data_IF_018699934005
#
_entry.id   IF_018699934005
#
_cell.length_a   1.000
_cell.length_b   1.000
_cell.length_c   1.000
_cell.angle_alpha   90.00
_cell.angle_beta   90.00
_cell.angle_gamma   90.00
#
_symmetry.space_group_name_H-M   'P 1'
#
loop_
_entity.id
_entity.type
_entity.pdbx_description
1 polymer ?
#
# COMPACT_ATOMS: atom_id res chain seq x y z
N UNK A 1 8.52 13.71 -10.94
CA UNK A 1 7.67 14.85 -11.11
C UNK A 1 7.15 15.01 -10.36
N UNK A 2 6.97 16.23 -9.76
CA UNK A 2 6.52 16.55 -8.39
C UNK A 2 4.99 17.09 -8.01
N UNK A 3 4.74 17.26 -6.84
CA UNK A 3 3.14 17.13 -6.73
C UNK A 3 2.66 18.72 -7.32
N UNK A 4 1.50 18.30 -7.64
CA UNK A 4 1.19 19.94 -8.18
C UNK A 4 0.68 20.50 -7.28
N UNK A 5 0.72 22.10 -7.14
CA UNK A 5 0.33 22.85 -6.07
C UNK A 5 1.36 22.71 -4.88
N UNK A 6 2.20 22.19 -4.57
CA UNK A 6 2.83 21.58 -3.39
C UNK A 6 3.85 22.75 -3.35
N UNK A 7 3.48 23.67 -2.23
CA UNK A 7 4.54 24.77 -2.02
C UNK A 7 4.74 24.91 -0.26
N UNK A 8 5.70 25.51 -0.40
CA UNK A 8 6.47 25.91 1.21
C UNK A 8 5.16 26.44 2.44
N UNK A 9 4.02 27.20 1.79
CA UNK A 9 3.38 28.25 2.18
C UNK A 9 2.13 27.25 2.38
N UNK A 10 1.67 26.07 1.80
CA UNK A 10 1.04 24.95 1.98
C UNK A 10 1.38 24.22 3.47
N UNK A 11 2.31 24.18 3.00
CA UNK A 11 3.22 22.98 4.51
C UNK A 11 2.88 23.90 5.38
N UNK A 12 3.45 25.12 5.85
CA UNK A 12 3.45 26.22 6.70
C UNK A 12 1.64 26.24 7.21
N UNK A 13 0.44 26.32 6.15
CA UNK A 13 -0.72 26.59 6.61
C UNK A 13 -1.12 25.85 7.04
N UNK A 14 -1.17 24.36 6.92
CA UNK A 14 -1.49 23.21 7.84
C UNK A 14 -0.78 22.62 9.00
N UNK A 15 0.47 23.01 9.35
CA UNK A 15 0.81 22.73 10.13
C UNK A 15 1.56 23.52 11.45
N UNK A 16 1.64 23.14 12.64
CA UNK A 16 2.19 24.34 14.07
C UNK A 16 3.32 24.19 14.08
N UNK A 17 3.80 25.61 14.09
CA UNK A 17 5.17 26.40 14.26
C UNK A 17 6.58 25.01 14.38
N UNK A 18 6.17 24.42 15.89
CA UNK A 18 6.84 23.38 16.44
C UNK A 18 6.94 21.99 15.35
N UNK A 19 5.81 21.61 14.79
CA UNK A 19 5.72 20.42 13.96
C UNK A 19 6.44 20.62 12.72
N UNK A 20 6.13 21.97 12.10
CA UNK A 20 7.73 22.83 10.88
C UNK A 20 9.00 22.43 10.98
N UNK A 21 8.86 23.31 12.37
CA UNK A 21 10.74 22.83 12.84
C UNK A 21 11.18 21.76 12.41
N UNK A 22 10.34 20.39 13.60
CA UNK A 22 11.03 19.27 13.77
C UNK A 22 10.88 19.02 12.35
N UNK A 23 9.93 18.98 11.29
CA UNK A 23 9.73 18.15 10.14
C UNK A 23 10.97 18.49 9.32
N UNK A 24 11.48 20.27 9.85
CA UNK A 24 12.70 20.59 8.51
C UNK A 24 14.29 19.79 9.31
N UNK A 25 13.65 19.69 10.75
CA UNK A 25 15.00 19.12 11.16
C UNK A 25 15.22 17.83 10.75
N UNK A 26 14.15 16.61 10.73
CA UNK A 26 13.92 15.51 10.35
C UNK A 26 14.39 15.41 8.89
N UNK A 27 13.86 15.77 7.80
CA UNK A 27 13.86 16.30 6.78
C UNK A 27 15.94 16.64 6.54
N UNK A 28 15.97 17.27 6.71
CA UNK A 28 17.89 17.92 6.65
C UNK A 28 18.78 16.52 7.53
N UNK A 29 18.29 15.67 8.51
CA UNK A 29 19.18 15.24 9.08
C UNK A 29 18.65 13.51 7.95
N UNK A 30 17.95 13.38 6.98
CA UNK A 30 17.43 12.59 5.98
C UNK A 30 16.86 11.16 6.97
N UNK A 31 16.15 12.28 7.48
CA UNK A 31 15.51 10.63 8.01
C UNK A 31 14.30 9.90 7.85
N UNK A 32 13.46 11.10 6.35
CA UNK A 32 12.94 10.04 5.26
C UNK A 32 13.60 9.31 4.52
N UNK A 33 13.79 8.06 5.21
CA UNK A 33 14.59 6.69 4.41
C UNK A 33 14.64 6.08 3.18
N UNK A 34 13.19 6.22 2.65
CA UNK A 34 12.40 6.18 1.61
C UNK A 34 11.12 6.54 1.00
N UNK A 35 11.47 7.14 -0.42
CA UNK A 35 10.14 7.27 -0.71
C UNK A 35 9.86 7.21 -2.21
N UNK A 36 8.41 5.98 -2.12
CA UNK A 36 8.06 5.78 -3.50
C UNK A 36 7.04 6.44 -3.86
N UNK A 37 6.63 7.16 -5.22
CA UNK A 37 5.24 7.29 -6.04
C UNK A 37 4.81 5.72 -6.70
N UNK A 38 3.67 5.78 -6.04
CA UNK A 38 2.71 4.76 -6.96
C UNK A 38 1.08 5.66 -7.40
N UNK A 39 1.30 5.97 -8.70
CA UNK A 39 -0.02 6.62 -9.55
C UNK A 39 -0.46 8.21 -8.59
N UNK A 40 -1.11 8.39 -8.07
CA UNK A 40 -1.29 9.36 -7.04
C UNK A 40 -1.31 9.64 -5.92
N UNK A 41 -0.10 8.90 -4.93
CA UNK A 41 0.03 8.37 -4.18
C UNK A 41 1.69 8.56 -3.58
N UNK A 42 2.30 9.12 -3.08
CA UNK A 42 3.36 8.97 -2.28
C UNK A 42 3.41 8.83 -0.92
N UNK A 43 3.95 7.03 -0.74
CA UNK A 43 4.26 6.66 -0.01
C UNK A 43 5.99 6.71 0.67
N UNK A 44 6.01 6.80 2.40
CA UNK A 44 7.30 6.89 2.20
C UNK A 44 7.61 6.41 4.07
N UNK A 45 8.94 5.74 4.41
CA UNK A 45 9.09 5.32 5.84
C UNK A 45 10.29 6.33 6.39
N UNK A 46 10.08 7.08 7.54
CA UNK A 46 10.54 7.84 8.53
C UNK A 46 11.27 7.55 9.45
N UNK A 47 12.71 7.36 9.60
CA UNK A 47 13.09 7.15 11.07
C UNK A 47 12.22 8.22 12.28
N UNK A 48 12.65 8.04 13.39
CA UNK A 48 12.00 8.31 14.60
C UNK A 48 12.39 7.76 15.37
N UNK A 49 12.01 8.09 16.65
CA UNK A 49 12.15 7.87 18.09
C UNK A 49 11.62 6.49 18.71
N UNK A 50 10.91 5.90 17.85
CA UNK A 50 10.45 4.53 18.06
C UNK A 50 11.17 3.45 17.51
N UNK A 51 11.11 2.06 17.64
CA UNK A 51 12.35 1.09 16.90
C UNK A 51 11.67 0.32 15.56
N UNK A 52 10.23 0.84 15.58
CA UNK A 52 9.82 1.04 14.11
C UNK A 52 9.53 2.51 13.13
N UNK A 53 10.24 2.56 12.11
CA UNK A 53 9.72 3.49 11.34
C UNK A 53 8.37 3.71 10.97
N UNK A 54 7.81 5.17 11.41
CA UNK A 54 7.01 6.00 10.67
C UNK A 54 6.36 5.81 9.17
N UNK A 55 5.19 5.37 8.91
CA UNK A 55 4.55 5.45 7.49
C UNK A 55 3.84 6.48 7.21
N UNK A 56 4.36 7.24 6.27
CA UNK A 56 3.74 8.17 5.89
C UNK A 56 2.67 8.23 4.55
N UNK A 57 1.99 8.36 4.08
CA UNK A 57 0.79 8.14 2.94
C UNK A 57 0.59 9.57 2.38
N UNK A 58 0.80 9.98 1.57
CA UNK A 58 0.65 11.47 0.51
C UNK A 58 -0.32 11.03 -0.42
N UNK A 59 -1.96 10.80 -0.48
CA UNK A 59 -2.49 11.33 -1.86
C UNK A 59 -2.99 12.66 -2.19
N UNK A 60 -2.30 12.57 -3.73
CA UNK A 60 -2.67 13.88 -4.56
C UNK A 60 -3.64 13.46 -5.60
N UNK A 61 -3.65 14.67 -6.40
CA UNK A 61 -4.31 14.80 -7.76
C UNK A 61 -3.81 16.11 -8.44
N UNK A 62 -4.47 16.34 -9.57
CA UNK A 62 -3.74 17.67 -10.66
C UNK A 62 -4.32 18.59 -10.01
N UNK A 63 -5.29 18.71 -8.43
CA UNK A 63 -5.67 19.72 -7.57
C UNK A 63 -4.69 20.00 -7.21
N UNK A 64 -3.80 19.04 -6.18
CA UNK A 64 -3.02 19.29 -5.33
C UNK A 64 -2.55 17.72 -4.69
N UNK A 65 -2.45 18.19 -2.94
CA UNK A 65 -2.66 17.29 -1.93
C UNK A 65 -3.52 17.27 -1.80
N UNK A 66 -4.48 16.01 -1.61
CA UNK A 66 -5.54 15.56 -0.90
C UNK A 66 -5.78 15.70 0.04
N UNK A 67 -7.42 15.45 0.82
CA UNK A 67 -7.66 15.92 1.75
C UNK A 67 -7.25 15.40 3.43
N UNK A 68 -7.02 13.77 3.27
CA UNK A 68 -6.23 13.76 4.37
C UNK A 68 -5.26 13.12 3.96
N UNK A 69 -3.89 13.20 4.57
CA UNK A 69 -2.72 12.46 4.70
C UNK A 69 -2.33 11.80 5.81
N UNK A 70 -1.78 10.66 5.78
CA UNK A 70 -1.55 9.94 6.76
C UNK A 70 -0.31 9.62 7.69
N UNK A 71 -0.08 9.19 8.86
CA UNK A 71 1.01 8.76 9.53
C UNK A 71 0.71 7.69 10.56
N UNK A 72 1.66 7.01 10.52
CA UNK A 72 1.75 5.65 11.49
C UNK A 72 1.68 6.40 13.12
N UNK A 73 2.23 7.73 13.30
CA UNK A 73 2.80 8.27 14.32
C UNK A 73 1.55 8.59 15.61
N UNK A 74 2.09 8.63 16.63
CA UNK A 74 0.70 8.72 17.75
C UNK A 74 0.13 10.32 18.09
N UNK A 75 0.88 11.04 16.96
CA UNK A 75 0.74 12.66 16.48
C UNK A 75 -0.97 13.05 16.42
N UNK A 76 -1.57 13.11 16.98
CA UNK A 76 -3.10 14.22 17.29
C UNK A 76 -3.37 15.31 17.73
N UNK A 77 -2.22 16.18 17.73
CA UNK A 77 -2.81 17.71 18.36
C UNK A 77 -2.94 18.86 16.97
N UNK A 78 -3.36 18.12 16.28
CA UNK A 78 -4.57 18.60 14.87
C UNK A 78 -3.48 19.13 13.79
N UNK A 79 -3.35 19.41 12.54
CA UNK A 79 -2.62 19.39 11.76
C UNK A 79 -1.74 18.37 11.24
N UNK A 80 -0.48 18.77 10.49
CA UNK A 80 -0.03 17.59 9.97
C UNK A 80 1.22 17.59 10.88
N UNK A 81 1.90 16.74 11.02
CA UNK A 81 3.08 15.95 12.44
C UNK A 81 3.97 16.34 11.51
N UNK A 82 5.47 16.02 12.20
CA UNK A 82 6.84 15.89 12.02
C UNK A 82 7.07 15.31 10.48
N UNK A 83 6.69 14.12 10.70
CA UNK A 83 7.11 12.66 9.90
C UNK A 83 6.49 13.06 7.88
N UNK A 84 5.23 13.67 8.04
CA UNK A 84 4.16 14.22 7.19
C UNK A 84 5.03 15.87 6.92
N UNK A 85 5.38 15.96 7.26
CA UNK A 85 5.81 17.86 6.92
C UNK A 85 7.71 17.38 6.40
N UNK A 86 8.02 16.44 6.96
CA UNK A 86 9.77 15.89 6.18
C UNK A 86 9.33 15.55 5.09
N UNK A 87 8.39 14.77 5.05
CA UNK A 87 8.23 13.88 3.89
C UNK A 87 7.56 14.88 2.64
N UNK A 88 7.09 15.61 2.87
CA UNK A 88 6.59 16.94 2.40
C UNK A 88 7.63 18.19 1.95
N UNK A 89 8.11 17.87 2.77
CA UNK A 89 9.78 18.57 1.94
C UNK A 89 10.70 18.03 1.26
N UNK A 90 10.63 16.50 1.39
CA UNK A 90 11.65 16.38 0.46
C UNK A 90 10.66 16.01 -0.77
N UNK A 91 9.68 15.97 -1.06
CA UNK A 91 8.54 16.13 -2.28
C UNK A 91 9.05 17.41 -2.88
N UNK A 92 8.97 18.28 -2.02
CA UNK A 92 9.06 20.21 -2.81
C UNK A 92 10.54 20.18 -3.11
N UNK A 93 11.36 19.56 -2.11
CA UNK A 93 12.68 19.73 -2.93
C UNK A 93 13.74 18.76 -3.41
N UNK A 94 13.44 17.92 -3.37
CA UNK A 94 14.35 16.30 -4.13
C UNK A 94 13.29 15.75 -4.71
N UNK A 95 12.25 16.31 -5.52
CA UNK A 95 11.23 15.19 -6.14
C UNK A 95 12.23 14.16 -6.88
N UNK A 96 13.15 13.63 -7.24
CA UNK A 96 13.67 13.34 -8.21
C UNK A 96 14.44 12.14 -7.91
N UNK A 97 14.78 12.03 -6.17
CA UNK A 97 15.34 11.23 -5.25
C UNK A 97 13.91 10.05 -5.38
N UNK A 98 12.23 10.36 -5.42
CA UNK A 98 11.25 9.48 -4.82
C UNK A 98 11.89 8.49 -5.89
N UNK A 99 11.63 7.52 -5.59
CA UNK A 99 11.74 5.99 -6.63
C UNK A 99 10.28 6.19 -6.98
N UNK A 100 10.09 5.45 -8.37
CA UNK A 100 8.99 4.82 -8.90
C UNK A 100 8.32 3.50 -8.93
N UNK A 101 7.10 3.49 -7.96
CA UNK A 101 6.97 1.99 -8.01
C UNK A 101 5.50 1.39 -9.02
N UNK A 102 5.09 0.46 -9.22
CA UNK A 102 4.00 0.48 -9.72
C UNK A 102 2.56 0.50 -8.76
N UNK A 103 1.63 0.93 -9.63
CA UNK A 103 0.39 0.96 -9.03
C UNK A 103 -0.38 0.06 -8.61
N UNK A 104 -1.38 0.06 -7.81
CA UNK A 104 -1.74 -1.22 -7.23
C UNK A 104 -2.50 -2.07 -8.50
N UNK A 105 -3.48 -1.07 -9.38
CA UNK A 105 -3.65 -2.09 -10.49
C UNK A 105 -2.70 -2.75 -11.48
N UNK A 106 -1.47 -2.07 -11.30
CA UNK A 106 -0.35 -2.92 -12.16
C UNK A 106 -0.01 -4.32 -11.67
N UNK A 107 0.14 -4.38 -10.34
CA UNK A 107 0.39 -5.55 -9.17
C UNK A 107 -0.54 -6.21 -9.54
N UNK A 108 -1.80 -5.71 -9.30
CA UNK A 108 -2.65 -7.09 -9.38
C UNK A 108 -3.11 -7.34 -10.79
N UNK A 109 -2.65 -6.88 -11.86
CA UNK A 109 -2.47 -7.40 -13.49
C UNK A 109 -1.81 -8.31 -13.84
N UNK A 110 -0.86 -8.13 -12.77
CA UNK A 110 0.18 -10.02 -12.93
C UNK A 110 -0.66 -11.16 -12.52
N UNK A 111 -1.28 -10.94 -11.31
CA UNK A 111 -1.86 -11.93 -11.07
C UNK A 111 -3.15 -12.96 -11.33
N UNK A 112 -3.12 -13.77 -11.60
CA UNK A 112 -4.39 -14.68 -12.15
C UNK A 112 -6.00 -14.68 -10.63
N UNK A 113 -6.80 -14.72 -11.36
CA UNK A 113 -8.15 -14.61 -9.96
C UNK A 113 -7.57 -15.60 -8.87
N UNK A 114 -7.22 -16.63 -9.13
CA UNK A 114 -7.02 -17.85 -7.97
C UNK A 114 -5.98 -17.11 -7.21
N UNK A 115 -4.44 -16.19 -8.12
CA UNK A 115 -3.54 -15.64 -6.94
C UNK A 115 -4.04 -14.70 -6.48
N UNK A 116 -5.24 -13.70 -6.79
CA UNK A 116 -5.40 -12.73 -6.31
C UNK A 116 -6.69 -12.86 -4.84
N UNK A 117 -7.41 -14.04 -5.62
CA UNK A 117 -7.81 -14.34 -3.93
C UNK A 117 -6.75 -15.08 -2.68
N UNK A 118 -5.94 -15.54 -3.50
CA UNK A 118 -5.46 -16.23 -2.00
C UNK A 118 -4.19 -15.16 -1.83
N UNK A 119 -4.00 -13.99 -2.33
CA UNK A 119 -3.74 -12.41 -1.92
C UNK A 119 -4.35 -12.24 -0.93
N UNK A 120 -5.62 -11.70 -1.55
CA UNK A 120 -6.50 -11.76 -0.09
C UNK A 120 -6.45 -12.34 1.13
N UNK A 121 -7.16 -13.99 0.57
CA UNK A 121 -6.89 -14.95 2.28
C UNK A 121 -5.76 -14.52 2.88
N UNK A 122 -4.62 -14.21 2.30
CA UNK A 122 -3.27 -13.92 2.66
C UNK A 122 -3.60 -12.53 3.58
N UNK A 123 -3.56 -11.47 3.20
CA UNK A 123 -3.85 -10.20 3.79
C UNK A 123 -5.21 -10.65 4.90
N UNK A 124 -6.23 -11.18 4.98
CA UNK A 124 -7.16 -11.19 5.83
C UNK A 124 -6.32 -11.84 7.00
N UNK A 125 -5.50 -12.70 6.76
CA UNK A 125 -5.02 -13.48 8.04
C UNK A 125 -3.72 -12.69 9.11
N UNK A 126 -3.58 -11.65 8.03
CA UNK A 126 -2.40 -10.83 8.93
C UNK A 126 -3.31 -9.51 9.47
N UNK A 127 -4.27 -9.35 8.90
CA UNK A 127 -4.91 -7.97 9.75
C UNK A 127 -6.65 -8.24 9.14
N UNK A 128 -6.63 -9.12 10.21
CA UNK A 128 -8.47 -9.46 10.38
C UNK A 128 -9.41 -8.42 9.97
N UNK A 129 -9.12 -7.50 10.69
CA UNK A 129 -10.19 -6.52 10.57
C UNK A 129 -10.11 -5.75 9.15
N UNK A 130 -9.64 -6.35 8.31
CA UNK A 130 -10.26 -5.90 6.60
C UNK A 130 -11.18 -6.92 6.17
N UNK A 131 -11.97 -8.36 6.85
CA UNK A 131 -12.99 -8.77 6.52
C UNK A 131 -14.15 -8.02 6.68
N UNK A 132 -14.20 -7.29 7.77
CA UNK A 132 -15.52 -6.38 7.83
C UNK A 132 -15.42 -5.32 6.63
N UNK A 133 -14.10 -4.86 6.28
CA UNK A 133 -14.28 -3.99 5.13
C UNK A 133 -14.38 -4.42 3.67
N UNK A 134 -14.33 -6.11 3.75
CA UNK A 134 -14.57 -6.27 2.32
C UNK A 134 -16.05 -6.52 2.41
N UNK A 135 -16.70 -7.31 3.38
CA UNK A 135 -18.30 -7.12 3.89
C UNK A 135 -19.14 -6.16 3.56
N UNK A 136 -18.27 -5.23 4.09
CA UNK A 136 -19.04 -3.73 3.64
C UNK A 136 -18.81 -2.84 2.38
N UNK A 137 -17.29 -3.01 1.88
CA UNK A 137 -17.48 -3.02 0.49
C UNK A 137 -18.44 -3.90 -0.60
N UNK A 138 -18.89 -5.26 -0.37
CA UNK A 138 -19.82 -5.79 -1.41
C UNK A 138 -21.08 -5.57 -0.92
N UNK A 139 -21.72 -5.20 0.19
CA UNK A 139 -22.64 -5.22 1.22
C UNK A 139 -23.10 -3.57 0.13
N UNK A 140 -22.27 -2.45 -0.11
CA UNK A 140 -22.22 -1.08 -0.73
C UNK A 140 -22.15 -1.51 -2.65
N UNK A 141 -21.43 -2.32 -2.97
CA UNK A 141 -20.92 -2.63 -4.53
C UNK A 141 -22.26 -3.27 -5.06
N UNK A 142 -23.59 -3.29 -4.32
CA UNK A 142 -24.77 -4.31 -4.99
C UNK A 142 -24.28 -5.39 -5.57
N UNK A 143 -23.07 -6.43 -5.76
CA UNK A 143 -22.88 -7.34 -6.51
C UNK A 143 -23.69 -8.38 -5.58
N UNK A 144 -24.90 -9.03 -6.88
CA UNK A 144 -25.29 -10.21 -5.90
C UNK A 144 -24.63 -11.09 -5.67
N UNK A 145 -25.08 -11.85 -4.54
CA UNK A 145 -24.34 -12.94 -3.79
C UNK A 145 -24.31 -14.25 -5.59
N UNK A 146 -22.84 -14.65 -4.99
CA UNK A 146 -22.71 -16.12 -6.08
C UNK A 146 -23.97 -17.23 -5.80
N UNK A 147 -25.19 -17.06 -7.34
CA UNK A 147 -25.97 -18.48 -6.68
C UNK A 147 -25.12 -19.50 -6.66
N UNK A 148 -25.85 -19.74 -5.48
CA UNK A 148 -25.54 -21.61 -4.34
C UNK A 148 -25.32 -22.58 -5.38
N UNK A 149 -25.53 -22.25 -6.74
CA UNK A 149 -25.35 -22.85 -7.87
C UNK A 149 -24.11 -23.24 -8.63
N UNK A 150 -22.97 -22.26 -7.82
CA UNK A 150 -21.75 -21.83 -8.87
C UNK A 150 -20.34 -22.80 -7.52
N UNK A 151 -20.90 -23.20 -6.30
CA UNK A 151 -20.06 -23.55 -5.61
C UNK A 151 -20.11 -25.00 -5.96
N UNK A 152 -20.84 -25.87 -7.03
CA UNK A 152 -20.79 -27.06 -7.01
C UNK A 152 -19.65 -27.39 -7.45
N UNK A 153 -19.04 -26.87 -8.22
CA UNK A 153 -17.31 -27.73 -9.14
C UNK A 153 -15.97 -27.46 -8.53
N UNK A 154 -15.24 -28.18 -7.95
CA UNK A 154 -14.11 -28.42 -8.48
C UNK A 154 -13.60 -28.35 -9.14
N UNK A 155 -12.87 -27.35 -10.04
CA UNK A 155 -12.58 -27.62 -11.48
C UNK A 155 -11.65 -28.87 -11.27
N UNK A 156 -12.15 -29.70 -11.80
CA UNK A 156 -11.25 -30.64 -11.99
C UNK A 156 -9.63 -30.58 -12.75
N UNK A 157 -8.92 -30.43 -12.36
CA UNK A 157 -7.49 -29.83 -13.22
C UNK A 157 -7.47 -31.32 -14.54
N UNK A 158 -7.47 -30.17 -15.23
CA UNK A 158 -6.82 -31.01 -17.16
C UNK A 158 -5.85 -32.11 -17.09
N UNK A 159 -6.52 -33.24 -16.81
CA UNK A 159 -5.78 -34.22 -17.47
C UNK A 159 -4.64 -34.01 -18.04
N UNK A 160 -3.43 -33.71 -18.03
CA UNK A 160 -2.40 -33.25 -19.21
C UNK A 160 -1.99 -34.70 -19.40
N UNK A 161 -2.27 -35.26 -20.64
CA UNK A 161 -1.94 -36.15 -21.41
C UNK A 161 -0.41 -35.91 -21.89
N UNK A 162 0.18 -36.92 -20.87
CA UNK A 162 1.78 -36.52 -21.33
C UNK A 162 1.95 -37.54 -21.99
N UNK A 163 2.63 -37.56 -23.34
CA UNK A 163 3.01 -38.34 -24.32
C UNK A 163 3.98 -39.58 -23.85
N UNK A 164 4.30 -40.42 -23.07
CA UNK A 164 5.39 -41.17 -23.39
C UNK A 164 4.96 -41.84 -21.78
N UNK A 165 4.38 -43.31 -21.73
CA UNK A 165 4.52 -44.48 -20.94
C UNK A 165 5.99 -44.36 -19.84
N UNK A 166 5.44 -44.01 -18.81
CA UNK A 166 6.46 -44.69 -17.34
C UNK A 166 5.71 -45.13 -16.42
N UNK A 167 5.47 -46.07 -16.20
CA UNK A 167 5.07 -46.70 -14.63
C UNK A 167 5.43 -45.85 -13.74
N UNK A 168 5.11 -45.18 -13.01
CA UNK A 168 5.16 -44.94 -11.55
C UNK A 168 4.37 -45.93 -10.47
N UNK A 169 5.07 -47.35 -10.63
CA UNK A 169 4.59 -48.29 -9.26
C UNK A 169 6.33 -48.68 -8.79
N UNK A 170 6.80 -48.02 -8.36
CA UNK A 170 8.49 -48.70 -7.26
C UNK A 170 9.15 -47.66 -6.96
N UNK A 171 8.34 -46.46 -6.31
CA UNK A 171 9.51 -45.66 -4.97
C UNK A 171 8.67 -45.46 -4.10
N UNK A 172 8.19 -46.50 -3.14
CA UNK A 172 7.08 -46.74 -2.18
C UNK A 172 7.32 -47.82 -0.81
N UNK A 173 8.77 -48.27 -1.21
CA UNK A 173 9.05 -49.59 -0.16
C UNK A 173 10.63 -49.25 -0.13
N UNK A 174 10.62 -47.97 1.04
CA UNK A 174 12.08 -48.17 1.49
C UNK A 174 12.59 -47.11 2.58
N UNK A 175 11.62 -46.69 3.06
CA UNK A 175 12.32 -45.90 4.59
C UNK A 175 11.82 -45.68 5.79
#
# INVERSE_FOLDING_TARGET
>A
MPIPRLTKATIELHTSAQSLKRGEAYYLAGNVTRAVRRGNMVQAVVEGSEVEPYRVTLPFDDAGLGSTLFCTCPYDNGGWCKHIVATLLLCLRQPEIIEQGPTLEQLLDRLNDVQTQQLIQHLVKQEPPLIDAIEQYINLSAIPAPSANQLKHPATPPSILLPFGTKYDEFCERL
#
